data_IF_306020652392
#
_entry.id   IF_306020652392
#
_cell.length_a   1.000
_cell.length_b   1.000
_cell.length_c   1.000
_cell.angle_alpha   90.00
_cell.angle_beta   90.00
_cell.angle_gamma   90.00
#
_symmetry.space_group_name_H-M   'P 1'
#
loop_
_entity.id
_entity.type
_entity.pdbx_description
1 polymer ?
#
# COMPACT_ATOMS: atom_id res chain seq x y z
N UNK A 1 -3.60 24.42 -26.59
CA UNK A 1 -3.39 23.55 -25.54
C UNK A 1 -1.85 23.07 -25.28
N UNK A 2 -1.42 24.00 -24.51
CA UNK A 2 -0.56 23.09 -24.06
C UNK A 2 -0.39 22.75 -22.11
N UNK A 3 -0.51 21.04 -22.07
CA UNK A 3 -0.29 20.66 -20.44
C UNK A 3 1.38 21.53 -20.29
N UNK A 4 1.18 21.90 -19.49
CA UNK A 4 2.45 21.98 -18.36
C UNK A 4 2.24 20.97 -17.22
N UNK A 5 2.49 19.96 -17.29
CA UNK A 5 3.32 19.44 -16.54
C UNK A 5 4.51 19.87 -15.60
N UNK A 6 3.97 20.68 -14.60
CA UNK A 6 5.26 21.21 -14.18
C UNK A 6 6.44 20.12 -13.43
N UNK A 7 7.09 19.54 -13.81
CA UNK A 7 8.18 19.07 -13.57
C UNK A 7 8.99 19.86 -12.74
N UNK A 8 8.76 19.59 -11.27
CA UNK A 8 10.28 20.30 -10.58
C UNK A 8 11.49 19.32 -10.43
N UNK A 9 12.16 19.66 -11.32
CA UNK A 9 13.32 19.18 -11.68
C UNK A 9 14.09 18.61 -10.66
N UNK A 10 14.00 19.52 -8.90
CA UNK A 10 14.77 19.12 -8.18
C UNK A 10 14.29 17.78 -6.79
N UNK A 11 13.41 17.52 -7.41
CA UNK A 11 12.55 15.96 -6.23
C UNK A 11 13.53 14.86 -7.29
N UNK A 12 13.96 14.54 -6.35
CA UNK A 12 14.40 12.76 -6.53
C UNK A 12 13.15 11.97 -6.96
N UNK A 13 13.42 10.98 -7.81
CA UNK A 13 12.51 10.02 -8.71
C UNK A 13 11.92 9.45 -7.62
N UNK A 14 12.68 8.47 -6.64
CA UNK A 14 11.53 8.02 -5.76
C UNK A 14 10.87 8.82 -5.07
N UNK A 15 11.19 10.42 -4.38
CA UNK A 15 10.17 11.07 -3.55
C UNK A 15 9.19 11.16 -4.49
N UNK A 16 9.57 11.57 -5.88
CA UNK A 16 8.19 11.76 -6.51
C UNK A 16 6.65 11.25 -6.59
N UNK A 17 7.36 9.89 -6.92
CA UNK A 17 6.99 8.65 -7.12
C UNK A 17 5.76 8.08 -5.77
N UNK A 18 6.94 7.90 -4.46
CA UNK A 18 6.33 8.00 -3.24
C UNK A 18 5.01 8.81 -2.98
N UNK A 19 5.48 10.23 -3.17
CA UNK A 19 4.51 10.79 -3.15
C UNK A 19 2.95 11.31 -4.30
N UNK A 20 2.80 10.62 -4.78
CA UNK A 20 2.62 10.76 -6.08
C UNK A 20 1.57 9.14 -5.73
N UNK A 21 2.03 7.76 -5.33
CA UNK A 21 1.20 6.93 -4.54
C UNK A 21 0.99 7.57 -3.66
N UNK A 22 1.36 8.08 -2.23
CA UNK A 22 0.52 8.55 -1.10
C UNK A 22 -0.81 8.94 -1.50
N UNK A 23 -0.87 10.13 -2.78
CA UNK A 23 -1.49 10.66 -3.73
C UNK A 23 -2.63 10.03 -4.13
N UNK A 24 -2.71 9.16 -4.79
CA UNK A 24 -3.09 7.86 -5.40
C UNK A 24 -3.99 7.37 -4.38
N UNK A 25 -3.48 6.73 -3.02
CA UNK A 25 -3.84 6.46 -2.24
C UNK A 25 -5.23 6.66 -1.34
N UNK A 26 -4.77 8.30 -0.94
CA UNK A 26 -5.69 8.94 -0.87
C UNK A 26 -7.21 9.19 -1.43
N UNK A 27 -6.80 9.55 -3.08
CA UNK A 27 -7.94 9.38 -3.70
C UNK A 27 -8.75 8.20 -3.84
N UNK A 28 -8.03 6.96 -3.80
CA UNK A 28 -8.59 6.28 -4.06
C UNK A 28 -9.73 5.71 -2.48
N UNK A 29 -9.55 5.95 -1.15
CA UNK A 29 -10.50 6.09 0.07
C UNK A 29 -11.50 7.21 -0.13
N UNK A 30 -10.86 8.71 -1.05
CA UNK A 30 -12.53 9.49 -1.10
C UNK A 30 -13.19 9.23 -2.36
N UNK A 31 -12.67 8.46 -3.00
CA UNK A 31 -13.70 7.83 -4.13
C UNK A 31 -14.46 7.01 -3.37
N UNK A 32 -13.64 5.77 -2.88
CA UNK A 32 -14.74 4.57 -2.04
C UNK A 32 -16.14 5.15 -1.03
N UNK A 33 -15.81 6.30 -0.52
CA UNK A 33 -16.71 6.81 0.58
C UNK A 33 -17.93 7.27 -0.24
N UNK A 34 -17.97 7.12 -1.28
CA UNK A 34 -19.32 7.45 -1.84
C UNK A 34 -20.11 6.49 -2.94
N UNK A 35 -18.55 5.56 -3.18
CA UNK A 35 -19.30 4.47 -4.40
C UNK A 35 -20.15 3.61 -3.39
N UNK A 36 -21.59 2.72 -4.69
CA UNK A 36 -21.73 1.85 -3.79
C UNK A 36 -21.02 0.45 -4.23
N UNK A 37 -21.12 0.06 -3.16
CA UNK A 37 -20.42 -1.24 -2.44
C UNK A 37 -20.38 -2.43 -3.72
N UNK A 38 -19.25 -2.29 -4.51
CA UNK A 38 -18.83 -3.92 -5.37
C UNK A 38 -18.35 -4.75 -4.68
N UNK A 39 -18.84 -6.26 -5.05
CA UNK A 39 -17.60 -7.26 -4.87
C UNK A 39 -16.06 -7.21 -5.57
N UNK A 40 -16.23 -7.24 -6.68
CA UNK A 40 -15.18 -6.86 -8.09
C UNK A 40 -14.06 -6.10 -7.52
N UNK A 41 -15.11 -4.70 -7.06
CA UNK A 41 -14.17 -3.40 -6.10
C UNK A 41 -13.31 -3.97 -5.16
N UNK A 42 -14.06 -4.75 -4.24
CA UNK A 42 -13.65 -5.28 -3.01
C UNK A 42 -12.32 -5.91 -3.28
N UNK A 43 -12.48 -7.11 -4.28
CA UNK A 43 -11.22 -7.84 -4.45
C UNK A 43 -9.92 -7.44 -4.97
N UNK A 44 -10.52 -6.39 -6.20
CA UNK A 44 -9.53 -5.49 -7.25
C UNK A 44 -8.83 -5.18 -6.38
N UNK A 45 -9.51 -4.09 -4.93
CA UNK A 45 -8.31 -3.02 -4.09
C UNK A 45 -7.91 -3.65 -3.30
N UNK A 46 -8.18 -4.89 -2.79
CA UNK A 46 -7.26 -5.92 -1.73
C UNK A 46 -6.08 -6.32 -2.43
N UNK A 47 -6.08 -6.95 -3.63
CA UNK A 47 -5.02 -7.40 -4.68
C UNK A 47 -3.74 -6.13 -4.37
N UNK A 48 -4.50 -4.57 -4.80
CA UNK A 48 -3.44 -3.49 -4.75
C UNK A 48 -3.32 -3.13 -3.80
N UNK A 49 -4.01 -3.36 -2.47
CA UNK A 49 -3.10 -3.39 -1.06
C UNK A 49 -2.23 -4.48 -0.72
N UNK A 50 -2.28 -5.69 -1.13
CA UNK A 50 -1.18 -6.50 -1.08
C UNK A 50 -0.22 -6.36 -2.25
N UNK A 51 -0.05 -6.00 -2.80
CA UNK A 51 1.63 -5.32 -3.96
C UNK A 51 1.51 -3.86 -3.33
N UNK A 52 1.23 -3.16 -2.69
CA UNK A 52 1.68 -1.84 -2.22
C UNK A 52 2.37 -2.02 -0.83
N UNK A 53 1.35 -3.17 0.20
CA UNK A 53 2.37 -3.55 1.18
C UNK A 53 3.60 -4.38 1.41
N UNK A 54 3.70 -4.89 -0.03
CA UNK A 54 4.94 -5.85 0.15
C UNK A 54 6.22 -4.39 -0.42
N UNK A 55 5.33 -3.52 -1.62
CA UNK A 55 6.06 -2.47 -1.78
C UNK A 55 7.13 -1.26 -1.28
N UNK A 56 6.44 -1.16 -0.30
CA UNK A 56 6.39 -0.68 1.12
C UNK A 56 7.42 -1.14 1.71
N UNK A 57 7.44 -2.18 2.24
CA UNK A 57 7.75 -3.19 3.10
C UNK A 57 9.24 -3.20 2.43
N UNK A 58 9.63 -3.38 0.89
CA UNK A 58 10.91 -3.79 0.46
C UNK A 58 11.62 -1.88 0.61
N UNK A 59 10.95 -1.13 0.03
CA UNK A 59 11.03 0.19 0.56
C UNK A 59 11.82 0.77 1.86
N UNK A 60 11.57 0.32 2.61
CA UNK A 60 11.76 0.29 4.42
C UNK A 60 12.80 -0.53 4.68
N UNK A 61 13.47 -1.48 4.20
CA UNK A 61 14.69 -2.27 4.65
C UNK A 61 15.71 -1.53 3.34
N UNK A 62 15.27 -1.29 1.94
CA UNK A 62 16.31 -0.08 1.12
C UNK A 62 16.82 1.21 2.11
N UNK A 63 15.79 1.73 2.79
CA UNK A 63 16.49 2.83 4.07
C UNK A 63 16.85 2.18 4.96
N UNK A 64 16.56 1.51 5.70
CA UNK A 64 17.09 0.75 6.87
C UNK A 64 18.88 0.39 6.71
N UNK A 65 18.89 0.14 5.21
CA UNK A 65 20.29 -0.41 5.27
C UNK A 65 21.23 1.49 4.83
N UNK A 66 20.49 2.41 3.71
CA UNK A 66 20.55 3.28 3.64
C UNK A 66 21.14 4.50 4.85
N UNK A 67 19.57 4.48 5.72
CA UNK A 67 19.90 5.08 7.09
C UNK A 67 21.69 4.93 7.94
N UNK A 68 21.47 3.13 8.03
CA UNK A 68 22.69 2.54 9.01
C UNK A 68 23.93 2.96 8.69
N UNK A 69 24.52 3.20 7.00
CA UNK A 69 25.67 3.51 6.29
C UNK A 69 26.00 4.81 6.02
N UNK A 70 24.36 6.03 6.24
CA UNK A 70 24.71 7.19 6.30
C UNK A 70 25.82 8.16 6.66
N UNK A 71 26.35 7.61 7.96
CA UNK A 71 27.57 8.17 8.28
C UNK A 71 28.90 7.87 8.26
N UNK A 72 28.40 6.97 7.31
CA UNK A 72 30.13 6.27 7.02
C UNK A 72 31.31 7.56 6.08
N UNK A 73 30.79 8.01 5.14
CA UNK A 73 30.84 8.45 4.37
C UNK A 73 30.85 10.43 4.51
N UNK A 74 30.37 10.60 5.78
CA UNK A 74 29.85 11.88 6.22
C UNK A 74 29.59 12.29 7.60
N UNK A 75 30.47 13.41 7.64
CA UNK A 75 30.35 13.68 9.24
C UNK A 75 28.40 14.34 9.18
N UNK A 76 28.14 13.76 10.60
CA UNK A 76 26.84 13.60 11.58
C UNK A 76 26.70 14.42 12.58
N UNK A 77 25.80 14.91 13.08
CA UNK A 77 25.84 15.54 14.25
C UNK A 77 24.60 15.57 15.04
N UNK A 78 23.68 15.57 16.17
CA UNK A 78 22.71 15.43 16.88
C UNK A 78 22.54 16.83 17.53
N UNK A 79 21.58 17.16 16.88
CA UNK A 79 20.85 18.36 16.88
C UNK A 79 20.34 18.52 18.74
N UNK A 80 20.46 17.65 19.49
CA UNK A 80 20.08 17.45 20.85
C UNK A 80 21.56 17.24 21.83
N UNK A 81 22.49 17.15 20.85
CA UNK A 81 23.89 17.01 21.40
C UNK A 81 23.95 15.75 22.86
N UNK A 82 22.26 14.78 22.67
CA UNK A 82 22.93 14.11 24.03
C UNK A 82 22.88 12.44 23.84
N UNK A 83 23.05 12.40 22.26
CA UNK A 83 22.83 10.77 22.13
C UNK A 83 24.17 11.05 20.81
N UNK A 84 24.80 10.09 20.69
CA UNK A 84 25.90 9.80 19.58
C UNK A 84 24.78 9.92 18.34
N UNK A 85 25.49 10.74 17.39
CA UNK A 85 24.94 10.86 15.78
C UNK A 85 24.81 8.77 15.04
N UNK A 86 25.47 8.63 15.12
CA UNK A 86 25.55 7.06 15.31
C UNK A 86 24.27 5.63 15.83
N UNK A 87 24.46 6.32 17.01
CA UNK A 87 23.60 5.22 17.86
C UNK A 87 22.29 5.74 17.39
N UNK A 88 21.92 7.33 17.19
CA UNK A 88 20.33 6.88 16.43
C UNK A 88 20.26 6.86 15.15
N UNK A 89 20.88 7.09 14.12
CA UNK A 89 20.97 6.34 12.79
C UNK A 89 20.86 5.04 12.92
N UNK A 90 21.25 4.19 13.79
CA UNK A 90 21.38 2.84 14.28
C UNK A 90 19.37 2.14 14.97
N UNK A 91 19.50 3.10 15.54
CA UNK A 91 17.93 2.90 16.29
C UNK A 91 17.17 3.10 15.28
N UNK A 92 16.94 4.68 14.01
CA UNK A 92 16.02 4.55 13.13
C UNK A 92 16.55 3.47 12.38
N UNK A 93 17.62 2.66 11.50
CA UNK A 93 17.16 1.96 11.29
C UNK A 93 16.63 0.53 11.78
N UNK A 94 16.71 0.38 13.17
CA UNK A 94 15.87 -0.65 13.90
C UNK A 94 14.09 -0.67 13.54
N UNK A 95 14.06 0.69 13.66
CA UNK A 95 12.85 0.98 13.60
C UNK A 95 11.95 0.94 12.12
N UNK A 96 12.83 1.09 11.00
CA UNK A 96 12.35 0.41 9.45
C UNK A 96 12.48 -1.01 9.21
N UNK A 97 13.67 -1.77 10.29
CA UNK A 97 13.43 -3.02 10.26
C UNK A 97 11.93 -3.75 10.72
N UNK A 98 11.37 -2.78 11.57
CA UNK A 98 10.12 -2.97 12.45
C UNK A 98 9.23 -2.34 11.68
N UNK A 99 9.13 -2.03 11.03
CA UNK A 99 8.50 -1.68 9.81
C UNK A 99 8.37 -1.97 8.61
N UNK A 100 9.01 -2.81 8.13
CA UNK A 100 8.88 -3.90 7.03
C UNK A 100 8.25 -5.10 7.45
N UNK A 101 8.68 -5.62 8.98
CA UNK A 101 8.11 -6.79 9.76
C UNK A 101 7.12 -6.82 9.78
N UNK A 102 6.07 -5.55 9.87
CA UNK A 102 5.01 -5.45 10.20
C UNK A 102 3.90 -5.00 9.48
N UNK A 103 3.97 -4.05 7.55
CA UNK A 103 3.92 -4.54 6.74
C UNK A 103 3.74 -6.31 6.28
N UNK A 104 4.80 -6.73 6.19
CA UNK A 104 4.65 -8.17 5.62
C UNK A 104 3.80 -9.34 6.48
N UNK A 105 3.45 -8.67 7.97
CA UNK A 105 2.71 -9.09 9.23
C UNK A 105 1.43 -8.74 8.31
N UNK A 106 0.61 -7.71 8.03
CA UNK A 106 -0.39 -6.66 7.41
C UNK A 106 -0.84 -7.63 6.14
N UNK A 107 0.14 -7.65 5.43
CA UNK A 107 -0.06 -8.23 3.95
C UNK A 107 -0.55 -9.71 4.19
N UNK A 108 0.34 -10.40 5.50
CA UNK A 108 -1.03 -12.32 5.28
C UNK A 108 -2.43 -11.58 5.80
N UNK A 109 -2.48 -10.34 6.74
CA UNK A 109 -3.87 -10.11 6.94
C UNK A 109 -4.92 -9.93 5.85
N UNK A 110 -4.17 -9.25 4.68
CA UNK A 110 -4.74 -8.76 3.49
C UNK A 110 -5.42 -9.61 2.80
N UNK A 111 -4.37 -10.46 2.46
CA UNK A 111 -4.40 -12.18 1.90
C UNK A 111 -5.41 -13.14 2.45
N UNK A 112 -5.40 -12.90 3.74
CA UNK A 112 -6.79 -13.67 4.30
C UNK A 112 -8.36 -13.29 4.34
N UNK A 113 -8.15 -11.99 3.94
CA UNK A 113 -9.46 -11.43 3.51
C UNK A 113 -9.57 -11.43 2.38
N UNK A 114 -8.88 -11.50 0.98
CA UNK A 114 -8.96 -11.64 -0.30
C UNK A 114 -9.34 -12.69 -0.18
N UNK A 115 -8.69 -14.13 0.32
CA UNK A 115 -9.29 -15.49 0.23
C UNK A 115 -10.30 -15.33 0.32
N UNK A 116 -11.52 -14.82 1.82
CA UNK A 116 -12.48 -14.74 2.29
C UNK A 116 -13.43 -14.18 1.00
N UNK A 117 -13.13 -12.61 0.63
CA UNK A 117 -13.81 -12.48 -0.37
C UNK A 117 -13.99 -12.80 -1.48
N UNK A 118 -13.24 -13.50 -2.27
CA UNK A 118 -12.94 -14.11 -3.33
C UNK A 118 -13.79 -15.23 -3.29
N UNK A 119 -14.24 -15.83 -2.07
CA UNK A 119 -14.99 -17.22 -1.99
C UNK A 119 -16.48 -17.08 -1.96
N UNK A 120 -17.01 -15.27 -1.83
CA UNK A 120 -18.54 -14.87 -2.21
C UNK A 120 -18.86 -15.02 -3.68
N UNK A 121 -19.91 -15.48 -4.10
CA UNK A 121 -20.43 -15.57 -5.43
C UNK A 121 -21.91 -14.50 -4.75
N UNK A 122 -22.01 -13.49 -5.84
CA UNK A 122 -23.01 -12.54 -5.23
C UNK A 122 -24.67 -12.89 -6.39
N UNK A 123 -25.08 -12.95 -5.99
CA UNK A 123 -26.63 -13.84 -6.66
C UNK A 123 -27.20 -13.23 -7.47
N UNK A 124 -26.96 -12.90 -9.07
CA UNK A 124 -27.84 -12.01 -10.11
C UNK A 124 -29.43 -13.02 -9.81
N UNK A 125 -30.49 -12.37 -8.79
CA UNK A 125 -31.75 -13.03 -9.22
C UNK A 125 -32.33 -12.07 -10.34
N UNK A 126 -31.72 -12.53 -11.17
CA UNK A 126 -32.82 -12.08 -12.42
C UNK A 126 -33.11 -13.51 -13.26
N UNK A 127 -33.21 -14.30 -12.60
CA UNK A 127 -32.77 -15.76 -13.71
C UNK A 127 -33.84 -17.20 -12.81
N UNK A 128 -34.57 -16.68 -11.70
CA UNK A 128 -35.81 -17.14 -11.32
C UNK A 128 -37.61 -17.26 -12.07
N UNK A 129 -37.01 -16.94 -13.11
CA UNK A 129 -38.47 -17.45 -13.41
C UNK A 129 -38.99 -18.87 -13.55
N UNK A 130 -38.77 -19.54 -12.42
CA UNK A 130 -38.77 -21.14 -12.81
C UNK A 130 -40.36 -21.60 -13.48
N UNK A 131 -40.61 -21.33 -14.60
CA UNK A 131 -41.77 -21.95 -14.73
C UNK A 131 -41.93 -23.62 -14.87
N UNK A 132 -43.22 -23.95 -14.07
CA UNK A 132 -43.31 -25.47 -13.60
C UNK A 132 -43.49 -25.94 -15.06
N UNK A 133 -43.00 -27.42 -15.42
CA UNK A 133 -43.39 -28.06 -16.55
C UNK A 133 -44.76 -28.72 -16.32
N UNK A 134 -45.51 -28.08 -16.77
CA UNK A 134 -47.12 -29.02 -16.85
C UNK A 134 -46.92 -30.19 -17.16
N UNK A 135 -46.97 -30.99 -16.34
CA UNK A 135 -46.88 -32.20 -16.42
C UNK A 135 -48.62 -33.05 -17.24
N UNK A 136 -47.90 -34.18 -18.43
CA UNK A 136 -49.00 -34.26 -19.48
C UNK A 136 -50.26 -35.21 -18.77
N UNK A 137 -51.45 -35.00 -19.46
CA UNK A 137 -52.57 -35.94 -19.52
C UNK A 137 -52.94 -35.58 -21.16
#
# INVERSE_FOLDING_TARGET
>A
MNTTTSHDPDIPEAVREARAGAKAWRATVHAQRTAEPDHADFYAMTADVVDTLAAVAGLAEVLAWQVAHYGDTRPVYDDTRVVDPRERLDAAAMDLHELAARLRSADRIANTFWSRIGHIGVDDTTDSANVPAEVAR
#
